data_IF_434059408171
#
_entry.id   IF_434059408171
#
_cell.length_a   1.000
_cell.length_b   1.000
_cell.length_c   1.000
_cell.angle_alpha   90.00
_cell.angle_beta   90.00
_cell.angle_gamma   90.00
#
_symmetry.space_group_name_H-M   'P 1'
#
loop_
_entity.id
_entity.type
_entity.pdbx_description
1 polymer ?
#
# COMPACT_ATOMS: atom_id res chain seq x y z
N UNK A 1 7.64 9.26 -2.99
CA UNK A 1 6.81 7.44 -2.35
C UNK A 1 7.16 6.65 -3.33
N UNK A 2 7.43 6.52 -4.67
CA UNK A 2 7.91 5.49 -5.02
C UNK A 2 9.26 4.67 -4.55
N UNK A 3 10.28 5.77 -4.31
CA UNK A 3 11.60 5.25 -4.19
C UNK A 3 11.43 5.20 -2.49
N UNK A 4 10.64 5.42 -1.34
CA UNK A 4 10.20 4.58 -0.11
C UNK A 4 9.36 2.97 -0.41
N UNK A 5 8.52 3.08 -1.29
CA UNK A 5 8.20 1.49 -1.83
C UNK A 5 8.88 0.72 -1.68
N UNK A 6 10.02 1.10 -2.62
CA UNK A 6 11.21 0.17 -3.16
C UNK A 6 12.25 -0.27 -1.97
N UNK A 7 12.74 0.75 -1.03
CA UNK A 7 13.01 0.67 0.00
C UNK A 7 12.64 -0.22 1.19
N UNK A 8 10.91 -0.13 1.22
CA UNK A 8 10.27 -0.90 1.85
C UNK A 8 10.35 -2.71 1.92
N UNK A 9 10.50 -2.47 0.53
CA UNK A 9 10.53 -4.02 -0.16
C UNK A 9 11.50 -4.60 -0.58
N UNK A 10 12.92 -3.69 -0.25
CA UNK A 10 14.37 -4.03 -0.15
C UNK A 10 14.47 -4.84 1.50
N UNK A 11 13.73 -4.04 2.46
CA UNK A 11 13.91 -4.33 3.88
C UNK A 11 13.38 -5.70 4.14
N UNK A 12 11.87 -5.85 3.73
CA UNK A 12 11.02 -7.02 3.41
C UNK A 12 11.84 -8.09 3.17
N UNK A 13 12.38 -8.39 2.19
CA UNK A 13 13.72 -9.34 1.49
C UNK A 13 14.71 -9.63 2.37
N UNK A 14 15.52 -8.09 3.12
CA UNK A 14 16.80 -8.82 3.70
C UNK A 14 16.09 -9.15 5.07
N UNK A 15 15.32 -8.78 5.61
CA UNK A 15 15.21 -8.61 7.78
C UNK A 15 13.99 -9.66 7.78
N UNK A 16 13.05 -10.18 6.82
CA UNK A 16 11.93 -10.86 7.04
C UNK A 16 12.09 -12.00 6.32
N UNK A 17 13.09 -11.97 4.93
CA UNK A 17 13.02 -13.03 4.29
C UNK A 17 11.64 -13.66 3.38
N UNK A 18 11.31 -12.31 3.31
CA UNK A 18 9.30 -13.46 2.47
C UNK A 18 9.99 -13.65 0.96
N UNK A 19 8.83 -14.37 0.81
CA UNK A 19 8.94 -15.00 -0.49
C UNK A 19 8.59 -13.98 -1.88
N UNK A 20 9.52 -14.13 -3.01
CA UNK A 20 9.30 -13.66 -3.81
C UNK A 20 7.63 -13.48 -4.07
N UNK A 21 6.97 -13.74 -4.28
CA UNK A 21 5.75 -14.28 -4.30
C UNK A 21 4.80 -12.81 -3.41
N UNK A 22 5.30 -12.82 -2.41
CA UNK A 22 5.05 -12.15 -1.05
C UNK A 22 5.12 -10.76 -1.16
N UNK A 23 6.60 -10.78 -2.07
CA UNK A 23 7.22 -9.23 -2.02
C UNK A 23 6.36 -8.73 -3.38
N UNK A 24 6.15 -9.48 -4.41
CA UNK A 24 5.23 -8.89 -5.60
C UNK A 24 3.59 -8.53 -4.96
N UNK A 25 2.72 -9.18 -4.46
CA UNK A 25 1.77 -8.84 -3.57
C UNK A 25 1.86 -7.30 -2.87
N UNK A 26 2.96 -7.51 -1.80
CA UNK A 26 2.88 -6.34 -1.05
C UNK A 26 3.33 -5.13 -1.95
N UNK A 27 4.40 -5.06 -2.97
CA UNK A 27 4.31 -3.96 -4.07
C UNK A 27 2.87 -3.66 -4.56
N UNK A 28 2.37 -4.46 -5.05
CA UNK A 28 0.73 -3.98 -5.86
C UNK A 28 -0.04 -3.47 -4.95
N UNK A 29 0.06 -3.76 -3.86
CA UNK A 29 -0.70 -3.18 -3.03
C UNK A 29 -0.01 -1.57 -2.59
N UNK A 30 1.30 -1.08 -2.22
CA UNK A 30 1.30 -0.26 -2.62
C UNK A 30 1.64 0.63 -3.68
N UNK A 31 1.78 0.42 -4.58
CA UNK A 31 1.27 0.91 -5.47
C UNK A 31 -0.27 1.04 -6.06
N UNK A 32 -0.97 0.32 -5.10
CA UNK A 32 -2.40 0.83 -5.28
C UNK A 32 -2.44 2.15 -4.54
N UNK A 33 -2.09 2.08 -3.43
CA UNK A 33 -2.52 3.23 -2.00
C UNK A 33 -1.10 4.03 -2.81
N UNK A 34 -0.17 4.21 -2.91
CA UNK A 34 0.50 5.40 -3.10
C UNK A 34 0.19 6.33 -5.02
N UNK A 35 -0.48 5.25 -5.07
CA UNK A 35 -1.72 5.69 -6.41
C UNK A 35 -3.03 6.78 -6.31
N UNK A 36 -3.56 6.08 -5.06
CA UNK A 36 -4.50 6.90 -4.41
C UNK A 36 -4.15 7.97 -3.48
N UNK A 37 -3.32 7.91 -2.88
CA UNK A 37 -2.39 9.20 -2.37
C UNK A 37 -2.01 10.05 -3.19
N UNK A 38 -1.70 9.98 -4.68
CA UNK A 38 -0.87 10.84 -5.94
C UNK A 38 -2.28 11.60 -6.30
N UNK A 39 -3.67 10.73 -6.16
CA UNK A 39 -4.92 11.15 -7.01
C UNK A 39 -5.57 12.24 -5.99
N UNK A 40 -5.06 12.58 -4.55
CA UNK A 40 -5.32 13.32 -3.46
C UNK A 40 -3.90 14.45 -3.32
N UNK A 41 -3.08 14.21 -4.00
CA UNK A 41 -2.24 15.33 -4.07
C UNK A 41 -1.49 15.10 -2.70
N UNK A 42 -1.42 14.07 -2.44
CA UNK A 42 -0.41 13.66 -1.23
C UNK A 42 0.95 13.10 -1.86
N UNK A 43 2.13 13.51 -1.21
CA UNK A 43 3.29 13.37 -1.74
C UNK A 43 4.18 12.52 -0.75
N UNK A 44 3.88 13.25 0.76
CA UNK A 44 4.41 12.62 1.51
C UNK A 44 3.70 11.77 2.51
N UNK A 45 4.16 10.37 2.99
CA UNK A 45 3.32 9.38 3.86
C UNK A 45 2.77 10.03 5.21
N UNK A 46 4.08 11.18 5.82
CA UNK A 46 3.31 12.22 6.76
C UNK A 46 2.59 12.76 7.04
N UNK A 47 1.53 13.07 5.57
CA UNK A 47 0.60 13.58 5.48
C UNK A 47 -0.75 12.71 5.72
N UNK A 48 -0.42 11.33 5.58
CA UNK A 48 -2.05 10.46 5.47
C UNK A 48 -1.86 10.46 7.32
N UNK A 49 -3.34 10.53 7.27
CA UNK A 49 -3.88 10.49 8.51
C UNK A 49 -4.91 9.12 8.63
N UNK A 50 -5.47 9.06 10.05
CA UNK A 50 -5.86 7.70 9.96
C UNK A 50 -7.67 7.98 9.32
N UNK A 51 -7.65 9.18 8.95
CA UNK A 51 -8.78 9.40 8.24
C UNK A 51 -8.89 9.68 6.68
N UNK A 52 -7.81 9.80 6.19
CA UNK A 52 -7.39 8.98 4.85
C UNK A 52 -7.45 7.49 4.16
N UNK A 53 -6.60 7.07 5.29
CA UNK A 53 -6.97 5.79 5.39
C UNK A 53 -7.89 4.95 5.16
N UNK A 54 -8.94 5.32 6.44
CA UNK A 54 -10.62 4.67 6.22
C UNK A 54 -10.76 5.43 4.72
N UNK A 55 -10.94 5.99 4.12
CA UNK A 55 -11.32 6.78 2.87
C UNK A 55 -10.61 5.53 1.69
N UNK A 56 -9.23 5.50 1.95
CA UNK A 56 -8.70 4.25 1.47
C UNK A 56 -9.23 2.88 1.28
N UNK A 57 -9.60 2.26 2.44
CA UNK A 57 -10.19 1.12 2.19
C UNK A 57 -11.38 1.30 2.07
N UNK A 58 -12.23 1.93 2.14
CA UNK A 58 -14.03 2.46 1.52
C UNK A 58 -13.45 2.48 -0.23
N UNK A 59 -12.53 3.10 -0.31
CA UNK A 59 -12.37 3.11 -2.00
C UNK A 59 -12.42 1.35 -2.33
N UNK A 60 -11.29 0.86 -1.96
CA UNK A 60 -10.74 -0.74 -1.63
C UNK A 60 -12.49 -1.67 -2.13
N UNK A 61 -13.04 -1.35 -0.85
CA UNK A 61 -14.22 -2.31 -0.79
C UNK A 61 -15.61 -1.57 -2.28
N UNK A 62 -15.57 -0.15 -2.43
CA UNK A 62 -16.21 0.09 -3.86
C UNK A 62 -16.03 -0.37 -5.10
N UNK A 63 -15.01 -0.72 -5.35
CA UNK A 63 -14.34 -1.23 -5.92
C UNK A 63 -14.41 -3.01 -6.28
N UNK A 64 -15.23 -3.74 -5.14
CA UNK A 64 -15.72 -4.77 -5.21
C UNK A 64 -14.14 -5.63 -4.76
N UNK A 65 -13.42 -5.29 -3.72
CA UNK A 65 -12.06 -6.14 -3.23
C UNK A 65 -12.88 -7.07 -1.80
N UNK A 66 -12.05 -8.33 -2.39
CA UNK A 66 -12.78 -9.32 -1.05
C UNK A 66 -12.37 -8.56 0.26
N UNK A 67 -13.04 -8.37 1.65
CA UNK A 67 -12.68 -8.82 2.83
C UNK A 67 -11.32 -8.93 3.52
N UNK A 68 -11.06 -10.61 2.48
CA UNK A 68 -9.88 -10.73 2.77
C UNK A 68 -8.78 -9.57 1.95
N UNK A 69 -8.90 -9.20 0.86
CA UNK A 69 -7.91 -8.61 0.39
C UNK A 69 -7.79 -7.29 0.87
N UNK A 70 -8.81 -6.92 1.25
CA UNK A 70 -8.80 -5.09 1.97
C UNK A 70 -7.98 -5.01 3.56
N UNK A 71 -8.43 -6.24 4.48
CA UNK A 71 -7.55 -7.19 5.63
C UNK A 71 -6.05 -7.04 5.58
N UNK A 72 -5.30 -7.76 4.61
CA UNK A 72 -4.18 -7.40 4.08
C UNK A 72 -3.52 -6.07 3.60
N UNK A 73 -4.19 -5.27 3.01
CA UNK A 73 -3.79 -3.81 2.32
C UNK A 73 -3.67 -2.68 3.68
#
# INVERSE_FOLDING_TARGET
MQELVEEYLRHLETERNLSGETLRAYRGDLELFTAFCNRAGIDDPGQVDHRFLRRYLSYLQTRGYSRSTVARR
#
